data_IF_309252538167
#
_entry.id   IF_309252538167
#
_cell.length_a   1.000
_cell.length_b   1.000
_cell.length_c   1.000
_cell.angle_alpha   90.00
_cell.angle_beta   90.00
_cell.angle_gamma   90.00
#
_symmetry.space_group_name_H-M   'P 1'
#
loop_
_entity.id
_entity.type
_entity.pdbx_description
1 polymer ?
#
# COMPACT_ATOMS: atom_id res chain seq x y z
N UNK A 1 4.90 29.78 10.32
CA UNK A 1 4.78 29.21 9.72
C UNK A 1 4.29 28.77 9.16
N UNK A 2 4.29 28.45 9.31
CA UNK A 2 3.82 27.51 8.79
C UNK A 2 3.92 26.48 8.78
N UNK A 3 3.14 26.02 8.41
CA UNK A 3 3.43 25.44 8.15
C UNK A 3 2.88 24.27 7.72
N UNK A 4 2.62 24.74 7.95
CA UNK A 4 2.56 23.87 7.30
C UNK A 4 2.15 22.89 7.12
N UNK A 5 1.57 22.94 7.53
CA UNK A 5 1.01 21.56 7.59
C UNK A 5 1.23 21.26 6.09
N UNK A 6 1.41 19.86 6.33
CA UNK A 6 1.64 19.49 4.74
C UNK A 6 0.53 18.53 4.73
N UNK A 7 0.14 18.12 3.58
CA UNK A 7 -1.00 17.34 3.85
C UNK A 7 -0.62 15.97 3.93
N UNK A 8 -0.59 15.73 4.47
CA UNK A 8 -0.30 14.03 5.01
C UNK A 8 -1.18 13.07 4.29
N UNK A 9 -2.59 13.61 4.26
CA UNK A 9 -3.46 12.81 3.68
C UNK A 9 -3.86 12.56 2.40
N UNK A 10 -3.29 13.45 2.18
CA UNK A 10 -3.06 13.59 0.22
C UNK A 10 -1.96 13.13 -0.75
N UNK A 11 -2.21 11.92 -1.38
CA UNK A 11 -0.96 11.41 -2.63
C UNK A 11 -1.59 11.02 -3.68
N UNK A 12 -0.73 11.57 -4.68
CA UNK A 12 -1.31 11.53 -6.39
C UNK A 12 -0.83 10.04 -6.54
N UNK A 13 -1.65 9.27 -6.90
CA UNK A 13 -1.47 7.97 -7.90
C UNK A 13 -2.09 7.37 -8.85
N UNK A 14 -1.77 7.42 -10.06
CA UNK A 14 -2.49 6.87 -11.09
C UNK A 14 -2.87 5.33 -11.04
N UNK A 15 -3.61 4.60 -12.21
CA UNK A 15 -4.40 3.89 -12.27
C UNK A 15 -3.26 2.82 -12.14
N UNK A 16 -2.29 2.47 -12.64
CA UNK A 16 -0.85 1.60 -12.51
C UNK A 16 -1.17 1.47 -11.14
N UNK A 17 -0.64 2.82 -10.00
CA UNK A 17 -0.05 2.79 -8.61
C UNK A 17 -1.29 2.16 -7.67
N UNK A 18 -2.52 2.21 -8.30
CA UNK A 18 -3.66 1.77 -7.36
C UNK A 18 -3.35 0.58 -7.12
N UNK A 19 -3.14 0.07 -8.87
CA UNK A 19 -3.60 -1.73 -9.01
C UNK A 19 -2.61 -2.40 -8.43
N UNK A 20 -1.22 -1.69 -8.48
CA UNK A 20 -0.08 -2.21 -7.62
C UNK A 20 -0.09 -2.36 -6.29
N UNK A 21 -0.57 -1.10 -5.59
CA UNK A 21 -0.98 -1.19 -3.95
C UNK A 21 -2.07 -2.48 -3.58
N UNK A 22 -3.33 -2.68 -4.28
CA UNK A 22 -4.19 -3.51 -4.06
C UNK A 22 -3.34 -4.70 -4.24
N UNK A 23 -2.68 -4.89 -5.17
CA UNK A 23 -2.29 -6.88 -5.47
C UNK A 23 -1.13 -6.74 -4.39
N UNK A 24 -0.52 -5.53 -3.60
CA UNK A 24 0.38 -6.28 -2.90
C UNK A 24 -0.45 -6.39 -0.99
N UNK A 25 -1.64 -5.58 -1.27
CA UNK A 25 -2.04 -5.60 0.26
C UNK A 25 -2.62 -6.62 0.81
N UNK A 26 -2.40 -7.93 0.27
CA UNK A 26 -3.33 -9.53 1.23
C UNK A 26 -1.83 -10.04 1.76
N UNK A 27 -0.61 -9.40 1.17
CA UNK A 27 0.57 -9.58 2.22
C UNK A 27 1.01 -9.11 3.26
N UNK A 28 0.56 -7.68 3.38
CA UNK A 28 0.69 -7.05 4.51
C UNK A 28 0.01 -7.97 5.56
N UNK A 29 -1.38 -9.19 5.16
CA UNK A 29 -2.03 -9.55 5.74
C UNK A 29 -1.43 -10.72 6.65
N UNK A 30 -0.32 -11.11 6.22
CA UNK A 30 0.40 -11.90 6.82
C UNK A 30 1.97 -11.90 7.26
N UNK A 31 2.02 -10.38 7.54
CA UNK A 31 3.61 -9.95 8.66
C UNK A 31 2.55 -9.82 10.31
N UNK A 32 3.71 -10.76 10.74
CA UNK A 32 3.27 -11.18 12.10
C UNK A 32 3.00 -9.97 13.10
N UNK A 33 2.14 -10.17 14.20
CA UNK A 33 2.29 -9.04 15.20
C UNK A 33 2.19 -9.18 16.28
N UNK A 34 2.22 -8.70 17.61
CA UNK A 34 2.79 -9.12 18.82
C UNK A 34 1.36 -9.39 19.26
N UNK A 35 0.56 -9.00 19.44
CA UNK A 35 -0.26 -10.09 19.59
C UNK A 35 -1.84 -10.01 18.87
N UNK A 36 -3.06 -11.07 19.74
CA UNK A 36 -3.97 -10.75 19.05
C UNK A 36 -4.79 -10.33 18.05
N UNK A 37 -4.67 -9.07 19.33
CA UNK A 37 -5.82 -7.73 19.48
C UNK A 37 -5.22 -6.71 18.25
N UNK A 38 -3.81 -6.63 18.26
CA UNK A 38 -3.24 -6.04 17.24
C UNK A 38 -3.13 -6.07 16.05
N UNK A 39 -3.16 -7.72 15.70
CA UNK A 39 -3.72 -8.05 14.50
C UNK A 39 -4.88 -8.26 14.12
N UNK A 40 -5.79 -7.74 14.70
CA UNK A 40 -7.31 -8.00 14.23
C UNK A 40 -7.44 -6.32 14.32
N UNK A 41 -6.86 -5.18 14.87
CA UNK A 41 -6.56 -3.60 14.44
C UNK A 41 -5.88 -3.65 13.23
N UNK A 42 -4.71 -4.63 12.79
CA UNK A 42 -4.39 -4.36 11.59
C UNK A 42 -5.06 -5.01 10.05
N UNK A 43 -5.83 -5.85 10.74
CA UNK A 43 -6.74 -6.16 9.63
C UNK A 43 -8.11 -5.56 9.34
N UNK A 44 -8.61 -4.91 10.46
CA UNK A 44 -9.24 -4.18 10.30
C UNK A 44 -9.00 -2.55 9.40
N UNK A 45 -7.55 -2.72 9.48
CA UNK A 45 -6.99 -1.17 9.13
C UNK A 45 -6.65 -1.67 7.51
N UNK A 46 -6.11 -2.78 7.21
CA UNK A 46 -6.48 -3.10 5.54
C UNK A 46 -7.44 -3.29 4.80
N UNK A 47 -8.57 -3.69 5.50
CA UNK A 47 -9.66 -4.12 5.17
C UNK A 47 -10.22 -2.42 4.87
N UNK A 48 -10.31 -1.36 5.47
CA UNK A 48 -10.55 -0.20 5.18
C UNK A 48 -9.78 0.16 4.37
N UNK A 49 -8.68 0.19 3.88
CA UNK A 49 -7.74 0.91 3.22
C UNK A 49 -7.71 0.07 1.87
N UNK A 50 -7.93 -0.96 2.04
CA UNK A 50 -8.29 -2.06 0.34
C UNK A 50 -9.94 -1.76 0.09
N UNK A 51 -10.85 -1.20 0.69
CA UNK A 51 -12.10 -0.96 0.19
C UNK A 51 -12.05 0.94 -0.31
N UNK A 52 -10.95 1.79 0.16
CA UNK A 52 -10.88 2.77 -0.41
C UNK A 52 -10.14 3.23 -1.46
N UNK A 53 -9.01 2.25 -1.89
CA UNK A 53 -8.52 2.06 -2.84
C UNK A 53 -9.60 1.51 -3.91
N UNK A 54 -9.92 0.49 -3.68
CA UNK A 54 -11.18 -0.14 -4.83
C UNK A 54 -11.95 0.78 -5.42
N UNK A 55 -12.50 1.59 -4.77
CA UNK A 55 -13.44 2.89 -4.81
C UNK A 55 -12.58 3.90 -5.84
N UNK A 56 -11.43 3.88 -5.60
CA UNK A 56 -10.50 4.96 -6.29
C UNK A 56 -10.74 4.29 -7.63
N UNK A 57 -10.36 2.71 -7.96
CA UNK A 57 -9.63 2.72 -8.57
C UNK A 57 -11.45 1.99 -9.56
N UNK A 58 -11.97 2.34 -9.30
CA UNK A 58 -13.36 1.98 -10.19
C UNK A 58 -13.85 3.40 -10.57
N UNK A 59 -13.79 4.27 -9.69
CA UNK A 59 -13.79 5.81 -10.31
C UNK A 59 -13.03 6.15 -11.27
N UNK A 60 -12.08 5.59 -11.10
CA UNK A 60 -10.77 6.06 -12.46
C UNK A 60 -11.34 5.24 -13.56
N UNK A 61 -11.92 4.04 -13.83
CA UNK A 61 -12.13 3.29 -14.63
C UNK A 61 -13.60 3.49 -15.28
N UNK A 62 -14.59 3.93 -14.61
CA UNK A 62 -16.28 4.90 -14.84
C UNK A 62 -15.21 6.09 -15.48
N UNK A 63 -14.66 6.35 -15.27
CA UNK A 63 -14.57 7.53 -15.74
C UNK A 63 -13.66 7.96 -16.89
N UNK A 64 -12.83 6.68 -17.59
CA UNK A 64 -12.03 6.37 -18.22
C UNK A 64 -11.11 7.58 -18.31
N UNK A 65 -10.39 7.90 -17.05
CA UNK A 65 -9.13 8.48 -16.84
C UNK A 65 -7.99 7.99 -16.29
N UNK A 66 -7.59 8.56 -17.38
CA UNK A 66 -5.76 8.07 -17.24
C UNK A 66 -4.65 8.43 -16.45
N UNK A 67 -4.67 10.05 -15.62
CA UNK A 67 -4.70 10.85 -15.40
C UNK A 67 -4.10 10.56 -13.60
N UNK A 68 -3.61 11.17 -13.22
CA UNK A 68 -3.12 10.22 -11.57
C UNK A 68 -4.01 11.24 -10.97
N UNK A 69 -4.53 10.80 -9.57
CA UNK A 69 -5.23 11.39 -9.10
C UNK A 69 -4.82 11.64 -7.62
N UNK A 70 -5.40 12.65 -6.90
CA UNK A 70 -5.32 12.80 -5.81
C UNK A 70 -6.19 12.24 -4.64
N UNK A 71 -5.56 11.34 -3.95
CA UNK A 71 -6.21 10.40 -3.00
C UNK A 71 -5.86 10.72 -1.17
N UNK A 72 -6.60 11.09 -0.58
CA UNK A 72 -6.83 11.65 0.69
C UNK A 72 -6.70 9.97 1.74
N UNK A 73 -5.56 9.98 2.12
CA UNK A 73 -5.41 9.27 2.92
C UNK A 73 -4.96 9.03 4.18
N UNK A 74 -5.78 8.01 5.19
CA UNK A 74 -5.30 8.41 6.57
C UNK A 74 -3.71 7.92 6.91
N UNK A 75 -3.58 8.39 8.28
CA UNK A 75 -1.91 8.04 8.43
C UNK A 75 -1.97 6.30 8.19
N UNK A 76 -2.96 5.59 9.24
CA UNK A 76 -3.18 4.28 9.08
C UNK A 76 -2.80 4.17 7.58
N UNK A 77 -3.89 4.07 6.66
CA UNK A 77 -3.78 3.98 5.48
C UNK A 77 -1.63 3.68 4.95
N UNK A 78 -1.64 5.13 5.18
CA UNK A 78 -0.03 5.33 4.44
C UNK A 78 1.16 3.97 5.40
N UNK A 79 0.72 3.64 6.73
CA UNK A 79 1.24 2.66 7.14
C UNK A 79 0.92 1.11 6.62
N UNK A 80 -0.11 0.85 6.38
CA UNK A 80 -0.75 -0.53 5.72
C UNK A 80 -0.43 0.22 4.16
N UNK A 81 -0.24 0.86 3.50
CA UNK A 81 0.13 0.51 2.10
C UNK A 81 1.58 0.26 2.24
N UNK A 82 2.82 0.83 2.93
CA UNK A 82 3.82 1.20 3.21
C UNK A 82 4.09 -0.20 3.52
N UNK A 83 3.71 -0.99 4.46
CA UNK A 83 3.88 -2.40 4.84
C UNK A 83 3.26 -3.52 3.57
N UNK A 84 2.55 -3.01 2.86
CA UNK A 84 2.25 -4.29 1.87
C UNK A 84 3.13 -3.86 0.65
N UNK A 85 3.77 -2.38 0.55
CA UNK A 85 4.61 -2.73 -1.19
C UNK A 85 6.01 -2.99 -0.37
N UNK A 86 6.41 -2.98 0.76
CA UNK A 86 7.75 -3.75 1.40
C UNK A 86 7.67 -5.17 1.54
N UNK A 87 6.43 -5.45 1.89
CA UNK A 87 6.41 -7.23 1.97
C UNK A 87 6.34 -7.71 0.54
N UNK A 88 5.62 -7.09 -0.63
CA UNK A 88 5.88 -7.11 -1.98
C UNK A 88 7.15 -7.57 -2.59
N UNK A 89 7.94 -6.19 -2.51
CA UNK A 89 9.38 -6.09 -2.97
C UNK A 89 10.18 -7.27 -2.67
N UNK A 90 10.13 -7.64 -1.01
CA UNK A 90 10.82 -8.49 -0.19
C UNK A 90 10.42 -9.90 -1.17
N UNK A 91 8.90 -10.13 -1.18
CA UNK A 91 8.65 -11.65 -1.84
C UNK A 91 9.17 -11.42 -3.43
N UNK A 92 9.38 -10.78 -4.12
CA UNK A 92 9.94 -10.56 -5.24
C UNK A 92 11.43 -10.28 -5.31
N UNK A 93 11.94 -9.57 -4.75
CA UNK A 93 13.84 -9.59 -4.72
C UNK A 93 14.13 -10.91 -3.51
N UNK A 94 13.57 -11.88 -3.40
CA UNK A 94 13.65 -13.37 -2.42
C UNK A 94 14.23 -12.54 -0.81
N UNK A 95 14.45 -11.58 -0.50
CA UNK A 95 14.71 -10.86 0.86
C UNK A 95 14.28 -11.19 1.96
N UNK A 96 14.71 -11.71 3.15
CA UNK A 96 14.29 -12.09 4.05
C UNK A 96 13.90 -10.86 5.26
N UNK A 97 12.73 -10.62 5.28
CA UNK A 97 12.32 -9.86 6.44
C UNK A 97 11.64 -10.37 7.63
N UNK A 98 11.87 -11.33 8.22
CA UNK A 98 11.65 -12.19 9.01
C UNK A 98 10.09 -12.91 8.69
N UNK A 99 9.64 -12.84 7.73
CA UNK A 99 8.02 -13.63 7.44
C UNK A 99 8.43 -14.56 5.86
N UNK A 100 7.81 -15.36 6.30
CA UNK A 100 7.69 -16.40 5.56
C UNK A 100 6.32 -16.39 4.39
N UNK A 101 6.34 -15.53 3.25
CA UNK A 101 5.09 -15.61 2.49
C UNK A 101 4.49 -16.04 2.29
N UNK A 102 3.24 -16.83 1.99
CA UNK A 102 2.63 -17.51 1.19
C UNK A 102 2.03 -17.23 0.11
N UNK A 103 2.38 -17.18 -1.02
CA UNK A 103 1.82 -16.37 -2.60
C UNK A 103 1.67 -18.01 -3.47
N UNK A 104 0.71 -17.89 -4.29
CA UNK A 104 0.79 -19.06 -5.62
C UNK A 104 1.26 -17.88 -6.43
N UNK A 105 1.76 -19.18 -7.31
CA UNK A 105 2.31 -18.31 -9.03
C UNK A 105 1.76 -17.47 -9.54
N UNK A 106 0.36 -17.52 -9.29
CA UNK A 106 -0.52 -16.23 -10.65
C UNK A 106 -0.02 -14.85 -9.50
N UNK A 107 -0.44 -14.85 -8.29
CA UNK A 107 0.05 -13.74 -7.30
C UNK A 107 1.08 -13.24 -7.29
N UNK A 108 2.22 -13.87 -7.79
CA UNK A 108 3.55 -13.08 -7.98
C UNK A 108 3.98 -12.92 -9.19
N UNK A 109 3.29 -13.66 -10.33
CA UNK A 109 3.32 -13.00 -11.55
C UNK A 109 2.66 -11.50 -11.69
N UNK A 110 1.34 -11.44 -10.92
CA UNK A 110 0.99 -10.23 -11.07
C UNK A 110 2.14 -8.71 -10.11
N UNK A 111 2.61 -9.28 -9.21
CA UNK A 111 3.35 -8.41 -8.40
C UNK A 111 4.51 -8.32 -9.25
N UNK A 112 4.76 -8.77 -10.12
CA UNK A 112 5.98 -8.82 -10.75
C UNK A 112 6.02 -7.96 -11.92
N UNK A 113 4.76 -7.77 -12.56
CA UNK A 113 4.27 -6.95 -13.67
C UNK A 113 3.98 -5.59 -13.39
N UNK A 114 4.47 -5.28 -11.75
CA UNK A 114 3.72 -4.39 -10.94
C UNK A 114 5.31 -3.85 -10.20
N UNK A 115 5.90 -4.78 -11.29
CA UNK A 115 7.18 -4.00 -10.00
C UNK A 115 8.37 -2.45 -10.06
N UNK A 116 8.01 -1.87 -10.78
CA UNK A 116 7.89 -1.13 -11.04
C UNK A 116 7.43 0.33 -10.24
N UNK A 117 6.03 0.12 -10.56
CA UNK A 117 4.98 0.54 -9.50
C UNK A 117 5.70 0.23 -8.39
N UNK A 118 5.65 -0.49 -7.61
CA UNK A 118 6.08 -0.84 -6.60
C UNK A 118 6.86 0.03 -6.00
N UNK A 119 8.32 -0.36 -7.13
CA UNK A 119 9.66 0.15 -6.82
C UNK A 119 9.41 1.50 -6.40
N UNK A 120 8.78 2.73 -7.42
CA UNK A 120 8.94 3.86 -7.72
C UNK A 120 8.37 4.11 -6.29
N UNK A 121 6.79 3.44 -5.39
CA UNK A 121 6.18 4.08 -4.73
C UNK A 121 6.88 3.70 -3.22
N UNK A 122 7.87 2.76 -2.85
CA UNK A 122 8.47 2.68 -1.91
C UNK A 122 9.11 3.96 -1.34
N UNK A 123 9.79 4.59 -2.03
CA UNK A 123 10.47 5.55 -0.85
C UNK A 123 9.43 6.69 -0.22
N UNK A 124 8.63 7.09 -1.76
CA UNK A 124 7.33 8.29 -1.32
C UNK A 124 6.44 7.45 -0.36
N UNK A 125 5.87 6.60 -0.04
CA UNK A 125 5.64 5.85 1.32
C UNK A 125 6.44 5.97 2.51
N UNK A 126 7.55 5.90 2.43
CA UNK A 126 8.49 5.78 3.34
C UNK A 126 8.78 7.01 3.91
N UNK A 127 8.68 7.90 3.16
CA UNK A 127 8.80 9.48 3.77
C UNK A 127 7.77 9.41 4.30
N UNK A 128 6.62 9.39 3.76
CA UNK A 128 5.45 9.34 4.51
C UNK A 128 5.18 9.00 5.89
N UNK A 129 5.42 7.82 5.82
CA UNK A 129 4.99 7.27 7.26
C UNK A 129 6.40 7.62 8.28
N UNK A 130 7.59 7.77 7.53
CA UNK A 130 8.75 8.35 8.33
C UNK A 130 7.67 9.81 9.12
N UNK A 131 7.21 10.53 8.76
CA UNK A 131 6.49 11.81 8.71
C UNK A 131 5.79 11.72 10.01
N UNK A 132 5.21 10.80 10.15
CA UNK A 132 4.12 9.94 10.69
C UNK A 132 3.95 10.79 12.37
N UNK A 133 3.80 10.93 13.53
CA UNK A 133 3.68 11.01 14.87
C UNK A 133 3.61 9.65 15.41
N UNK A 134 4.05 9.61 16.63
CA UNK A 134 4.60 7.80 17.08
C UNK A 134 2.93 7.51 17.95
#
# INVERSE_FOLDING_TARGET
MKKHKRNLGNITLGFSDLEAIICALPLAQQIPTDSPDQHLQNDLALQITAEKLLDFLDSSVSSRKNSPCQIRLTPNDHRVIYCAITAALAVLSGKDIGCDFQIDNEHRTELSKRYFSLNRLSPSFEALVDQLPE
#
